data_IF_870119036338
#
_entry.id   IF_870119036338
#
_cell.length_a   1.000
_cell.length_b   1.000
_cell.length_c   1.000
_cell.angle_alpha   90.00
_cell.angle_beta   90.00
_cell.angle_gamma   90.00
#
_symmetry.space_group_name_H-M   'P 1'
#
loop_
_entity.id
_entity.type
_entity.pdbx_description
1 polymer ?
#
# COMPACT_ATOMS: atom_id res chain seq x y z
N UNK A 1 -1.57 4.98 -25.86
CA UNK A 1 -0.67 5.20 -24.59
C UNK A 1 -1.31 3.45 -24.04
N UNK A 2 -0.41 2.53 -24.40
CA UNK A 2 -1.08 1.32 -23.62
C UNK A 2 -0.27 1.57 -22.24
N UNK A 3 -1.37 1.57 -21.32
CA UNK A 3 -0.82 0.91 -19.94
C UNK A 3 -0.14 -0.23 -19.49
N UNK A 4 1.06 -0.29 -19.95
CA UNK A 4 1.84 -1.88 -19.28
C UNK A 4 0.56 -2.41 -17.89
N UNK A 5 -0.12 -3.28 -18.55
CA UNK A 5 -0.92 -3.82 -17.03
C UNK A 5 -0.07 -5.07 -16.74
N UNK A 6 0.78 -4.82 -15.80
CA UNK A 6 1.90 -5.70 -15.17
C UNK A 6 0.60 -7.19 -14.35
N UNK A 7 -0.11 -7.49 -14.85
CA UNK A 7 -1.49 -8.47 -14.18
C UNK A 7 -0.94 -9.16 -12.72
N UNK A 8 -0.28 -8.54 -11.85
CA UNK A 8 0.34 -8.81 -10.64
C UNK A 8 0.90 -9.96 -10.41
N UNK A 9 1.66 -10.44 -11.64
CA UNK A 9 2.38 -11.45 -11.34
C UNK A 9 3.35 -11.39 -10.17
N UNK A 10 3.20 -12.39 -8.95
CA UNK A 10 4.84 -12.12 -8.34
C UNK A 10 6.04 -13.55 -8.74
N UNK A 11 7.43 -13.13 -7.87
CA UNK A 11 8.37 -14.16 -8.21
C UNK A 11 7.65 -15.63 -8.09
N UNK A 12 7.12 -15.55 -6.56
CA UNK A 12 6.00 -16.40 -6.67
C UNK A 12 5.28 -17.39 -7.00
N UNK A 13 4.63 -16.89 -8.27
CA UNK A 13 3.82 -17.34 -9.31
C UNK A 13 4.59 -17.98 -10.24
N UNK A 14 5.65 -17.73 -10.41
CA UNK A 14 6.79 -18.28 -11.48
C UNK A 14 7.85 -18.86 -11.02
N UNK A 15 8.32 -19.34 -9.29
CA UNK A 15 8.86 -20.01 -9.00
C UNK A 15 9.56 -20.91 -9.51
N UNK A 16 8.58 -21.96 -9.44
CA UNK A 16 9.15 -23.56 -9.98
C UNK A 16 9.84 -23.14 -11.19
N UNK A 17 9.90 -22.35 -12.67
CA UNK A 17 10.54 -22.35 -13.98
C UNK A 17 11.50 -21.06 -13.60
N UNK A 18 11.30 -20.37 -12.90
CA UNK A 18 12.62 -19.01 -12.35
C UNK A 18 13.61 -20.56 -11.37
N UNK A 19 13.45 -21.36 -11.00
CA UNK A 19 14.17 -22.51 -10.47
C UNK A 19 15.30 -23.49 -11.73
N UNK A 20 14.23 -23.40 -12.48
CA UNK A 20 15.04 -23.85 -13.87
C UNK A 20 15.86 -22.77 -14.38
N UNK A 21 16.41 -22.27 -14.38
CA UNK A 21 17.13 -20.74 -15.00
C UNK A 21 16.35 -21.20 -16.31
N UNK A 22 15.30 -21.14 -16.85
CA UNK A 22 15.04 -20.89 -18.48
C UNK A 22 15.12 -19.91 -18.71
N UNK A 23 14.88 -18.51 -18.09
CA UNK A 23 15.23 -17.28 -18.91
C UNK A 23 15.53 -16.35 -17.34
N UNK A 24 16.24 -15.24 -17.38
CA UNK A 24 16.89 -14.74 -16.60
C UNK A 24 17.18 -13.17 -16.73
N UNK A 25 16.92 -12.65 -15.80
CA UNK A 25 17.46 -10.84 -16.05
C UNK A 25 18.57 -10.79 -15.65
N UNK A 26 19.78 -10.69 -15.85
CA UNK A 26 21.29 -10.00 -15.13
C UNK A 26 21.14 -8.63 -14.28
N UNK A 27 20.81 -8.05 -14.29
CA UNK A 27 20.61 -6.26 -14.38
C UNK A 27 21.76 -5.67 -15.83
N UNK A 28 21.60 -6.54 -16.25
CA UNK A 28 22.60 -6.02 -17.45
C UNK A 28 21.83 -5.44 -18.63
N UNK A 29 22.87 -4.45 -19.00
CA UNK A 29 22.06 -3.31 -20.10
C UNK A 29 22.57 -3.42 -21.27
N UNK A 30 21.96 -3.14 -22.71
CA UNK A 30 22.62 -2.95 -23.88
C UNK A 30 23.22 -1.44 -23.60
N UNK A 31 23.79 -0.95 -24.72
CA UNK A 31 24.38 -0.14 -24.88
C UNK A 31 23.62 1.32 -25.11
N UNK A 32 22.56 0.92 -25.36
CA UNK A 32 21.23 2.09 -25.30
C UNK A 32 20.62 2.40 -23.78
N UNK A 33 20.85 1.52 -23.02
CA UNK A 33 20.67 1.30 -21.24
C UNK A 33 19.79 0.13 -21.38
N UNK A 34 19.10 -0.03 -22.45
CA UNK A 34 17.88 -1.45 -22.66
C UNK A 34 18.24 -2.69 -21.98
N UNK A 35 17.13 -2.69 -20.89
CA UNK A 35 17.01 -4.47 -20.56
C UNK A 35 17.47 -5.28 -21.37
N UNK A 36 18.32 -5.97 -20.64
CA UNK A 36 19.00 -7.73 -21.39
C UNK A 36 17.86 -9.02 -20.70
N UNK A 37 17.21 -9.58 -21.32
CA UNK A 37 16.63 -11.27 -21.06
C UNK A 37 17.43 -12.14 -21.38
N UNK A 38 17.85 -13.15 -21.06
CA UNK A 38 18.70 -14.06 -21.03
C UNK A 38 17.83 -15.34 -21.39
N UNK A 39 17.78 -16.03 -22.71
CA UNK A 39 17.95 -17.26 -22.59
C UNK A 39 19.19 -18.58 -22.42
N UNK A 40 19.11 -18.64 -21.54
CA UNK A 40 20.95 -19.96 -21.67
C UNK A 40 20.76 -20.79 -22.40
N UNK A 41 22.12 -21.36 -22.03
CA UNK A 41 22.49 -22.90 -22.84
C UNK A 41 21.83 -23.55 -22.48
N UNK A 42 20.90 -24.93 -23.23
CA UNK A 42 19.96 -25.79 -22.85
C UNK A 42 19.25 -25.31 -21.57
N UNK A 43 18.67 -24.10 -21.96
CA UNK A 43 17.47 -23.80 -21.22
C UNK A 43 16.29 -24.85 -20.94
N UNK A 44 16.33 -26.03 -21.61
CA UNK A 44 15.16 -26.70 -21.78
C UNK A 44 13.53 -26.39 -22.00
N UNK A 45 13.72 -25.06 -22.54
CA UNK A 45 12.52 -23.92 -22.55
C UNK A 45 11.32 -24.59 -23.53
N UNK A 46 11.56 -25.84 -24.47
CA UNK A 46 10.94 -26.44 -24.91
C UNK A 46 10.11 -27.43 -24.16
N UNK A 47 10.10 -27.54 -23.42
CA UNK A 47 9.58 -29.06 -21.95
C UNK A 47 8.62 -28.12 -21.31
N UNK A 48 8.75 -26.56 -21.46
CA UNK A 48 7.90 -25.84 -20.54
C UNK A 48 6.42 -25.85 -21.17
N UNK A 49 5.09 -25.74 -20.40
CA UNK A 49 3.70 -25.70 -21.12
C UNK A 49 4.13 -23.58 -21.45
N UNK A 50 3.27 -23.77 -22.82
CA UNK A 50 3.12 -21.94 -23.56
C UNK A 50 2.96 -20.94 -22.32
N UNK A 51 2.01 -21.59 -21.53
CA UNK A 51 1.42 -20.63 -20.47
C UNK A 51 2.19 -20.31 -19.29
N UNK A 52 3.09 -21.53 -18.71
CA UNK A 52 3.90 -21.09 -18.08
C UNK A 52 5.14 -20.66 -18.45
N UNK A 53 6.00 -20.60 -19.60
CA UNK A 53 7.09 -20.09 -20.20
C UNK A 53 6.22 -17.92 -20.72
N UNK A 54 4.78 -18.26 -21.14
CA UNK A 54 4.23 -17.23 -20.82
C UNK A 54 4.53 -16.23 -19.51
N UNK A 55 3.98 -16.79 -18.27
CA UNK A 55 3.97 -16.26 -17.03
C UNK A 55 5.37 -15.82 -16.63
N UNK A 56 6.69 -16.59 -16.95
CA UNK A 56 7.67 -16.12 -16.97
C UNK A 56 8.43 -14.70 -17.43
N UNK A 57 8.38 -15.05 -19.27
CA UNK A 57 8.54 -14.05 -19.23
C UNK A 57 7.71 -12.59 -19.26
N UNK A 58 6.34 -12.48 -19.12
CA UNK A 58 5.77 -11.71 -18.22
C UNK A 58 6.33 -11.13 -16.90
N UNK A 59 6.56 -11.62 -16.14
CA UNK A 59 7.26 -11.38 -15.27
C UNK A 59 8.58 -10.78 -14.67
N UNK A 60 9.51 -11.54 -15.59
CA UNK A 60 10.51 -10.97 -16.00
C UNK A 60 10.74 -9.68 -16.69
N UNK A 61 10.12 -9.20 -17.71
CA UNK A 61 9.92 -7.64 -18.28
C UNK A 61 9.41 -7.11 -17.11
N UNK A 62 8.74 -7.42 -16.24
CA UNK A 62 8.31 -6.65 -15.21
C UNK A 62 9.40 -6.10 -14.12
N UNK A 63 10.41 -7.13 -14.21
CA UNK A 63 11.65 -6.70 -13.18
C UNK A 63 12.26 -5.28 -12.92
N UNK A 64 12.51 -4.96 -14.40
CA UNK A 64 13.20 -3.41 -14.90
C UNK A 64 12.26 -2.66 -14.41
N UNK A 65 12.65 -1.81 -14.01
CA UNK A 65 12.49 -0.43 -13.62
C UNK A 65 11.39 0.48 -15.10
N UNK A 66 10.11 0.88 -15.13
CA UNK A 66 9.38 1.23 -16.48
C UNK A 66 10.42 2.50 -17.47
N UNK A 67 10.54 3.32 -16.82
CA UNK A 67 12.24 4.05 -17.59
C UNK A 67 12.82 3.32 -18.18
N UNK A 68 13.76 2.23 -17.88
CA UNK A 68 14.63 0.93 -18.48
C UNK A 68 13.68 0.39 -19.33
N UNK A 69 12.32 0.21 -19.28
CA UNK A 69 11.73 -1.03 -19.92
C UNK A 69 11.22 0.07 -21.28
N UNK A 70 11.16 1.01 -21.26
CA UNK A 70 10.83 1.87 -22.68
C UNK A 70 11.74 2.13 -23.84
N UNK A 71 12.77 1.64 -23.09
CA UNK A 71 13.97 1.29 -24.59
C UNK A 71 13.98 0.02 -25.05
N UNK A 72 13.13 -0.71 -24.74
CA UNK A 72 13.16 -2.00 -25.41
C UNK A 72 14.15 -2.80 -24.98
N UNK A 73 13.60 -4.32 -24.72
CA UNK A 73 14.63 -5.63 -24.69
C UNK A 73 15.89 -5.91 -25.60
N UNK A 74 16.81 -6.11 -24.82
CA UNK A 74 17.56 -7.20 -25.89
C UNK A 74 17.73 -8.39 -25.49
N UNK A 75 17.13 -9.35 -26.35
CA UNK A 75 16.63 -10.58 -25.87
C UNK A 75 17.75 -11.69 -26.78
N UNK A 76 18.82 -12.35 -25.47
CA UNK A 76 19.56 -13.46 -25.65
C UNK A 76 19.51 -14.46 -26.08
N UNK A 77 19.36 -15.29 -26.81
CA UNK A 77 19.10 -16.33 -27.02
C UNK A 77 20.26 -17.38 -27.01
N UNK A 78 20.60 -18.43 -26.39
CA UNK A 78 21.61 -18.92 -26.44
C UNK A 78 21.49 -20.51 -26.87
N UNK A 79 21.91 -20.78 -28.08
CA UNK A 79 21.33 -22.30 -29.07
C UNK A 79 22.09 -22.98 -28.63
N UNK A 80 23.00 -22.66 -28.13
CA UNK A 80 24.31 -23.93 -27.83
C UNK A 80 23.78 -25.07 -27.05
N UNK A 81 24.23 -26.42 -27.67
CA UNK A 81 23.41 -27.28 -27.64
C UNK A 81 22.42 -27.46 -27.55
N UNK A 82 21.36 -26.91 -27.61
CA UNK A 82 20.03 -27.02 -28.39
C UNK A 82 19.74 -27.06 -29.73
N UNK A 83 18.50 -27.95 -30.03
CA UNK A 83 18.38 -27.68 -31.33
C UNK A 83 17.31 -26.98 -32.44
N UNK A 84 18.27 -26.44 -33.31
CA UNK A 84 17.56 -25.12 -34.42
C UNK A 84 15.88 -25.06 -34.36
N UNK A 85 15.56 -25.86 -34.77
CA UNK A 85 14.39 -25.93 -34.78
C UNK A 85 12.97 -25.34 -33.59
N UNK A 86 14.31 -25.65 -32.23
CA UNK A 86 13.32 -24.94 -31.38
C UNK A 86 13.23 -23.72 -30.81
N UNK A 87 14.21 -22.72 -32.08
CA UNK A 87 13.84 -21.55 -31.79
C UNK A 87 12.51 -21.01 -32.15
N UNK A 88 12.26 -20.89 -33.42
CA UNK A 88 10.97 -20.40 -34.14
C UNK A 88 9.98 -20.61 -33.04
N UNK A 89 9.63 -21.64 -32.49
CA UNK A 89 8.55 -21.82 -31.48
C UNK A 89 8.69 -20.35 -30.44
N UNK A 90 9.75 -20.42 -29.30
CA UNK A 90 10.31 -19.40 -28.85
C UNK A 90 10.13 -17.85 -29.32
N UNK A 91 10.10 -17.62 -30.50
CA UNK A 91 10.46 -16.22 -31.14
C UNK A 91 9.18 -15.95 -31.42
N UNK A 92 8.30 -17.01 -31.51
CA UNK A 92 6.53 -17.11 -32.13
C UNK A 92 5.72 -16.42 -31.00
N UNK A 93 6.30 -17.11 -29.18
CA UNK A 93 6.04 -16.79 -28.22
C UNK A 93 6.32 -15.15 -27.68
N UNK A 94 7.59 -15.02 -27.67
CA UNK A 94 8.15 -13.30 -27.32
C UNK A 94 6.97 -12.66 -28.20
N UNK A 95 7.11 -12.85 -29.01
CA UNK A 95 5.96 -12.19 -29.81
C UNK A 95 4.80 -11.73 -29.64
N UNK A 96 3.95 -13.01 -29.03
CA UNK A 96 2.19 -13.39 -28.86
C UNK A 96 2.63 -12.62 -27.46
N UNK A 97 3.36 -12.64 -26.90
CA UNK A 97 3.13 -12.61 -25.20
C UNK A 97 3.84 -11.69 -24.34
N UNK A 98 5.38 -11.32 -25.12
CA UNK A 98 5.94 -10.58 -24.10
C UNK A 98 5.20 -9.17 -24.21
N UNK A 99 5.18 -8.82 -23.29
CA UNK A 99 4.96 -7.45 -22.54
C UNK A 99 5.14 -6.25 -22.72
N UNK A 100 6.80 -5.92 -23.02
CA UNK A 100 7.43 -5.13 -23.11
C UNK A 100 7.78 -4.64 -25.00
N UNK A 101 8.31 -3.54 -25.43
CA UNK A 101 9.33 -3.46 -26.49
C UNK A 101 10.49 -4.72 -26.91
N UNK A 102 10.24 -5.45 -28.07
CA UNK A 102 11.81 -6.06 -28.21
C UNK A 102 12.66 -5.74 -29.42
N UNK A 103 13.82 -4.73 -28.94
CA UNK A 103 14.48 -4.24 -29.74
C UNK A 103 14.93 -5.22 -30.56
N UNK A 104 15.83 -6.16 -30.26
CA UNK A 104 16.79 -7.40 -30.72
C UNK A 104 16.81 -8.76 -30.19
N UNK A 105 16.91 -9.24 -30.97
CA UNK A 105 16.94 -10.91 -30.65
C UNK A 105 17.93 -11.21 -30.92
N UNK A 106 19.39 -11.42 -30.24
CA UNK A 106 20.51 -11.78 -30.61
C UNK A 106 20.58 -13.48 -30.32
N UNK A 107 20.90 -14.30 -31.42
CA UNK A 107 20.74 -15.76 -31.36
C UNK A 107 22.42 -16.25 -31.40
N UNK A 108 22.45 -16.79 -30.56
CA UNK A 108 23.91 -17.46 -30.77
C UNK A 108 23.61 -18.93 -31.16
N UNK A 109 24.45 -19.13 -32.45
CA UNK A 109 24.71 -19.97 -33.12
C UNK A 109 24.89 -21.17 -32.52
N UNK A 110 24.52 -22.38 -32.55
CA UNK A 110 25.42 -23.99 -31.76
C UNK A 110 26.83 -23.98 -32.31
N UNK A 111 27.72 -24.47 -32.23
CA UNK A 111 28.81 -24.60 -32.53
C UNK A 111 29.12 -25.35 -34.16
N UNK A 112 28.47 -26.71 -34.19
CA UNK A 112 27.96 -27.37 -35.39
C UNK A 112 27.57 -27.02 -36.47
N UNK A 113 27.34 -25.55 -36.55
CA UNK A 113 26.01 -24.93 -37.46
C UNK A 113 26.33 -24.71 -38.48
N UNK A 114 28.14 -23.84 -38.45
CA UNK A 114 28.81 -23.73 -39.31
C UNK A 114 29.13 -24.11 -40.62
N UNK A 115 29.01 -25.80 -40.24
CA UNK A 115 29.63 -26.40 -41.67
C UNK A 115 28.29 -27.49 -41.99
N UNK A 116 27.02 -26.77 -41.74
CA UNK A 116 26.11 -27.30 -42.62
C UNK A 116 24.73 -26.59 -42.89
N UNK A 117 24.54 -25.96 -43.87
CA UNK A 117 23.27 -25.34 -44.18
C UNK A 117 23.40 -23.36 -43.37
N UNK A 118 23.02 -23.12 -44.97
CA UNK A 118 22.03 -21.49 -45.47
C UNK A 118 20.77 -21.60 -44.65
N UNK A 119 20.25 -21.55 -43.64
CA UNK A 119 19.39 -21.47 -42.47
C UNK A 119 18.37 -19.93 -43.07
N UNK A 120 17.99 -19.19 -44.08
CA UNK A 120 16.78 -18.42 -43.76
C UNK A 120 16.16 -18.56 -42.86
N UNK A 121 16.00 -17.67 -41.92
CA UNK A 121 13.99 -17.97 -41.14
C UNK A 121 13.01 -17.44 -42.37
N UNK A 122 13.07 -18.95 -42.62
CA UNK A 122 12.33 -19.13 -43.90
C UNK A 122 10.48 -18.43 -43.98
N UNK A 123 10.64 -17.14 -44.32
CA UNK A 123 9.40 -16.73 -44.52
C UNK A 123 8.63 -15.73 -43.32
N UNK A 124 8.78 -16.06 -42.33
CA UNK A 124 8.69 -15.45 -40.68
C UNK A 124 8.80 -14.38 -40.62
N UNK A 125 8.53 -13.36 -40.95
CA UNK A 125 8.73 -11.99 -40.88
C UNK A 125 8.17 -11.50 -39.13
N UNK A 126 9.36 -11.70 -38.44
CA UNK A 126 8.77 -11.08 -36.96
C UNK A 126 8.78 -10.08 -36.93
N UNK A 127 8.18 -9.57 -36.03
CA UNK A 127 7.64 -7.63 -35.84
C UNK A 127 9.06 -7.02 -35.17
N UNK A 128 9.75 -7.97 -34.56
CA UNK A 128 11.41 -7.50 -33.81
C UNK A 128 12.67 -7.94 -34.39
N UNK A 129 13.57 -7.46 -34.74
CA UNK A 129 15.01 -7.65 -35.55
C UNK A 129 15.21 -8.85 -34.85
N UNK A 130 15.94 -9.74 -35.38
CA UNK A 130 16.69 -10.61 -35.40
C UNK A 130 18.34 -10.74 -35.59
N UNK A 131 19.12 -10.89 -35.10
CA UNK A 131 20.72 -11.15 -35.15
C UNK A 131 21.25 -12.49 -34.89
N UNK A 132 22.04 -13.20 -35.67
CA UNK A 132 22.29 -14.19 -35.26
C UNK A 132 23.90 -14.05 -35.06
N UNK A 133 24.33 -13.75 -34.13
CA UNK A 133 25.99 -13.78 -33.46
C UNK A 133 26.58 -15.47 -33.04
N UNK A 134 27.89 -15.07 -32.79
CA UNK A 134 29.02 -15.64 -31.99
C UNK A 134 29.27 -14.90 -30.94
N UNK A 135 29.31 -16.02 -29.63
CA UNK A 135 29.72 -15.51 -28.01
C UNK A 135 30.83 -13.93 -28.69
N UNK A 136 31.96 -14.65 -28.89
CA UNK A 136 32.61 -13.20 -29.33
C UNK A 136 32.39 -12.03 -30.18
N UNK A 137 31.30 -12.43 -30.89
CA UNK A 137 30.45 -11.31 -31.55
C UNK A 137 29.38 -10.66 -30.61
N UNK A 138 29.16 -11.42 -30.07
CA UNK A 138 28.64 -10.41 -28.87
C UNK A 138 29.22 -9.40 -27.92
N UNK A 139 30.08 -9.91 -27.41
CA UNK A 139 30.73 -8.43 -26.77
C UNK A 139 31.06 -7.30 -27.71
N UNK A 140 30.78 -7.26 -29.39
CA UNK A 140 30.97 -6.23 -29.85
C UNK A 140 29.24 -5.42 -29.92
N UNK A 141 28.38 -6.11 -29.63
CA UNK A 141 27.01 -5.52 -29.46
C UNK A 141 26.81 -4.77 -27.65
N UNK A 142 27.18 -5.93 -27.07
CA UNK A 142 26.76 -5.21 -25.62
C UNK A 142 28.24 -5.29 -24.53
N UNK A 143 28.09 -4.34 -24.07
CA UNK A 143 29.71 -4.02 -22.88
C UNK A 143 29.64 -5.77 -22.13
N UNK A 144 31.08 -5.99 -22.28
CA UNK A 144 31.05 -7.19 -21.26
C UNK A 144 31.23 -6.64 -19.94
N UNK A 145 31.27 -6.17 -19.27
CA UNK A 145 30.57 -5.59 -17.96
C UNK A 145 29.08 -5.61 -17.79
N UNK A 146 28.20 -5.86 -18.42
CA UNK A 146 26.81 -5.75 -18.85
C UNK A 146 26.79 -7.76 -18.59
N UNK A 147 27.57 -8.31 -19.20
CA UNK A 147 27.21 -10.15 -20.12
C UNK A 147 27.82 -10.83 -18.69
N UNK A 148 27.35 -11.77 -18.65
CA UNK A 148 27.66 -12.84 -17.48
C UNK A 148 28.69 -13.53 -18.12
N UNK A 149 29.51 -14.13 -17.43
CA UNK A 149 30.76 -15.58 -17.24
C UNK A 149 30.02 -16.24 -18.70
N UNK A 150 29.15 -16.77 -19.20
CA UNK A 150 28.96 -17.84 -19.99
C UNK A 150 28.99 -16.77 -21.61
N UNK A 151 29.09 -15.68 -21.49
CA UNK A 151 29.13 -14.97 -22.95
C UNK A 151 30.49 -14.08 -22.49
N UNK A 152 31.51 -14.53 -22.11
CA UNK A 152 32.53 -14.15 -21.68
C UNK A 152 32.41 -12.13 -21.17
N UNK A 153 31.46 -12.58 -20.51
CA UNK A 153 31.67 -11.06 -19.62
C UNK A 153 32.07 -11.31 -18.19
N UNK A 154 31.64 -10.33 -17.66
CA UNK A 154 32.01 -9.83 -16.29
C UNK A 154 31.16 -8.96 -15.20
N UNK A 155 30.37 -9.33 -15.04
CA UNK A 155 28.84 -9.46 -14.38
C UNK A 155 28.30 -10.12 -13.83
N UNK A 156 29.11 -10.42 -12.43
CA UNK A 156 28.52 -11.13 -11.67
C UNK A 156 26.87 -11.40 -11.24
N UNK A 157 26.72 -12.78 -11.83
CA UNK A 157 25.25 -13.01 -11.39
C UNK A 157 25.13 -14.36 -10.80
N UNK A 158 24.60 -14.21 -10.05
CA UNK A 158 24.07 -15.61 -9.01
C UNK A 158 22.80 -15.53 -8.76
N UNK A 159 21.97 -16.68 -9.63
CA UNK A 159 20.68 -17.34 -9.91
C UNK A 159 19.67 -17.17 -8.40
N UNK A 160 20.29 -18.36 -7.78
CA UNK A 160 19.22 -18.21 -6.55
C UNK A 160 19.60 -16.98 -5.81
N UNK A 161 20.84 -16.50 -5.52
CA UNK A 161 20.39 -15.27 -4.63
C UNK A 161 19.66 -14.05 -5.06
N UNK A 162 20.01 -13.92 -6.57
CA UNK A 162 18.17 -13.33 -6.95
C UNK A 162 17.52 -13.69 -6.44
N UNK A 163 17.10 -14.96 -7.04
CA UNK A 163 15.45 -15.32 -6.60
C UNK A 163 14.85 -15.07 -5.11
N UNK A 164 15.89 -15.33 -4.14
CA UNK A 164 15.97 -15.37 -2.61
C UNK A 164 15.22 -13.83 -2.19
N UNK A 165 16.26 -12.64 -2.72
CA UNK A 165 16.44 -11.41 -2.67
C UNK A 165 15.15 -10.76 -3.45
N UNK A 166 14.69 -11.40 -4.11
CA UNK A 166 13.32 -10.68 -5.06
C UNK A 166 11.88 -11.00 -4.32
N UNK A 167 12.40 -12.51 -4.09
CA UNK A 167 10.83 -13.11 -2.90
C UNK A 167 10.73 -12.42 -1.57
N UNK A 168 11.97 -11.81 -1.37
CA UNK A 168 11.98 -11.47 0.27
C UNK A 168 11.51 -9.61 -0.36
N UNK A 169 11.84 -9.44 -1.59
CA UNK A 169 11.53 -7.70 -1.59
C UNK A 169 10.06 -7.26 -2.02
N UNK A 170 9.37 -8.44 -2.54
CA UNK A 170 8.12 -8.53 -3.01
C UNK A 170 6.70 -8.84 -1.55
N UNK A 171 7.19 -9.96 -0.85
CA UNK A 171 6.91 -10.12 0.16
C UNK A 171 6.82 -8.81 1.35
N UNK A 172 7.77 -8.17 1.60
CA UNK A 172 8.26 -6.94 2.07
C UNK A 172 7.61 -5.75 1.45
N UNK A 173 7.49 -5.64 0.13
CA UNK A 173 6.40 -4.42 -0.17
C UNK A 173 4.98 -4.82 0.16
N UNK A 174 4.56 -6.01 -0.29
CA UNK A 174 3.32 -6.39 -0.25
C UNK A 174 2.72 -6.40 1.52
N UNK A 175 3.78 -6.51 2.54
CA UNK A 175 3.42 -6.58 3.93
C UNK A 175 3.11 -5.03 4.54
N UNK A 176 4.27 -4.27 3.78
CA UNK A 176 4.22 -2.98 4.11
C UNK A 176 3.30 -1.95 3.32
N UNK A 177 2.82 -2.16 2.20
CA UNK A 177 1.80 -1.53 2.35
C UNK A 177 0.71 -1.77 2.69
N UNK A 178 0.29 -3.26 2.98
CA UNK A 178 -1.16 -3.74 3.84
C UNK A 178 -0.93 -3.14 5.30
N UNK A 179 0.39 -2.97 5.98
CA UNK A 179 0.50 -2.87 7.13
C UNK A 179 0.11 -0.70 6.95
N UNK A 180 0.48 -0.44 6.04
CA UNK A 180 -0.08 0.94 6.23
C UNK A 180 -1.28 1.67 5.77
N UNK A 181 -1.58 0.82 5.16
CA UNK A 181 -3.28 1.27 4.54
C UNK A 181 -4.21 0.59 5.68
N UNK A 182 -3.73 -0.38 6.60
CA UNK A 182 -4.54 -0.48 7.82
C UNK A 182 -4.15 0.34 8.92
N UNK A 183 -2.82 1.39 9.23
CA UNK A 183 -2.99 2.06 9.72
C UNK A 183 -3.32 3.78 9.43
N UNK A 184 -3.71 3.97 8.37
CA UNK A 184 -4.28 4.71 7.60
C UNK A 184 -5.57 4.36 7.74
N UNK A 185 -6.48 3.51 8.12
CA UNK A 185 -7.91 3.19 8.27
C UNK A 185 -8.09 3.75 9.68
N UNK A 186 -7.13 3.13 10.76
CA UNK A 186 -7.18 3.61 12.30
C UNK A 186 -7.01 4.85 12.40
N UNK A 187 -6.23 5.84 11.46
CA UNK A 187 -6.15 7.13 11.24
C UNK A 187 -8.00 7.93 11.09
N UNK A 188 -8.37 7.87 10.23
CA UNK A 188 -9.78 7.68 9.88
C UNK A 188 -10.61 7.70 11.09
N UNK A 189 -10.50 5.98 11.84
CA UNK A 189 -11.42 5.84 12.91
C UNK A 189 -11.13 6.56 13.78
N UNK A 190 -9.48 7.10 14.13
CA UNK A 190 -9.23 8.48 15.39
C UNK A 190 -9.72 10.13 15.15
N UNK A 191 -9.86 10.15 13.52
CA UNK A 191 -10.76 11.23 13.27
C UNK A 191 -12.08 11.98 13.16
N UNK A 192 -12.71 10.98 13.92
CA UNK A 192 -14.02 10.81 13.85
C UNK A 192 -14.70 11.94 15.22
N UNK A 193 -15.03 12.72 14.88
CA UNK A 193 -15.47 14.30 15.75
C UNK A 193 -16.51 13.89 16.67
N UNK A 194 -16.84 12.59 16.75
CA UNK A 194 -18.31 12.55 17.52
C UNK A 194 -18.13 12.25 18.55
N UNK A 195 -18.88 12.97 19.45
CA UNK A 195 -19.06 12.92 21.06
C UNK A 195 -20.30 12.27 21.51
N UNK A 196 -20.57 11.74 22.58
CA UNK A 196 -21.56 11.12 23.39
C UNK A 196 -22.53 11.94 24.19
N UNK A 197 -23.55 11.53 23.87
CA UNK A 197 -24.83 12.61 24.91
C UNK A 197 -24.83 11.98 26.59
N UNK A 198 -24.32 10.86 26.99
CA UNK A 198 -24.45 10.50 27.93
C UNK A 198 -23.43 10.03 28.37
N UNK A 199 -23.33 9.47 30.27
CA UNK A 199 -22.40 8.60 30.60
C UNK A 199 -21.91 7.48 29.91
N UNK A 200 -22.90 6.98 29.69
CA UNK A 200 -23.20 5.55 28.66
C UNK A 200 -22.38 4.93 27.52
N UNK A 201 -22.30 6.44 26.47
CA UNK A 201 -21.76 6.40 25.50
C UNK A 201 -20.71 7.42 25.62
N UNK A 202 -20.17 7.77 26.59
CA UNK A 202 -18.64 8.11 26.83
C UNK A 202 -18.05 7.14 27.36
N UNK A 203 -18.65 5.98 28.06
CA UNK A 203 -17.99 5.05 28.58
C UNK A 203 -17.62 4.03 27.31
N UNK A 204 -18.24 3.70 26.40
CA UNK A 204 -18.31 3.21 25.05
C UNK A 204 -17.18 3.51 24.19
N UNK A 205 -17.53 5.00 24.03
CA UNK A 205 -16.15 5.51 22.95
C UNK A 205 -14.62 5.12 24.26
N UNK A 206 -14.86 5.48 24.75
CA UNK A 206 -13.61 5.57 25.99
C UNK A 206 -13.12 3.74 25.65
N UNK A 207 -14.05 3.01 26.15
CA UNK A 207 -13.66 1.68 25.23
C UNK A 207 -13.02 1.69 24.06
N UNK A 208 -13.84 1.57 23.17
CA UNK A 208 -13.70 1.53 21.86
C UNK A 208 -12.29 2.18 21.61
N UNK A 209 -12.19 3.51 22.04
CA UNK A 209 -10.66 4.20 21.94
C UNK A 209 -9.46 3.02 22.37
N UNK A 210 -9.91 2.60 23.51
CA UNK A 210 -8.75 1.72 24.28
C UNK A 210 -8.51 0.57 23.50
N UNK A 211 -9.54 0.33 22.93
CA UNK A 211 -8.92 -1.22 21.98
C UNK A 211 -8.63 -0.46 20.51
N UNK A 212 -8.49 0.79 20.06
CA UNK A 212 -7.83 0.84 19.04
C UNK A 212 -6.62 1.51 19.20
N UNK A 213 -6.20 1.65 20.57
CA UNK A 213 -4.36 1.77 20.93
C UNK A 213 -4.14 0.47 20.83
N UNK A 214 -4.24 -0.35 21.53
CA UNK A 214 -3.95 -2.02 21.42
C UNK A 214 -3.81 -2.43 20.16
N UNK A 215 -4.55 -1.97 18.73
CA UNK A 215 -4.97 -2.44 17.44
C UNK A 215 -3.35 -2.01 17.35
N UNK A 216 -3.21 -0.28 17.27
CA UNK A 216 -1.69 0.31 16.87
C UNK A 216 -0.96 -0.47 17.43
N UNK A 217 -0.54 -1.01 19.17
CA UNK A 217 0.51 -1.39 19.24
C UNK A 217 0.96 -2.11 19.33
N UNK A 218 0.39 -2.85 18.92
CA UNK A 218 0.18 -4.66 18.47
C UNK A 218 0.98 -4.21 16.57
N UNK A 219 0.79 -3.31 15.96
CA UNK A 219 0.88 -3.43 14.73
C UNK A 219 2.45 -3.75 14.36
N UNK A 220 3.19 -4.66 13.37
CA UNK A 220 4.06 -5.12 13.71
C UNK A 220 5.26 -3.90 12.81
N UNK A 221 5.62 -2.63 13.47
CA UNK A 221 6.16 -1.95 12.05
C UNK A 221 7.76 -2.41 12.25
N UNK A 222 7.96 -2.33 13.71
CA UNK A 222 9.16 -3.29 14.13
C UNK A 222 9.95 -4.40 13.57
N UNK A 223 9.11 -5.35 12.61
CA UNK A 223 9.21 -6.25 12.59
C UNK A 223 9.84 -5.89 11.02
N UNK A 224 8.96 -5.41 10.33
CA UNK A 224 8.87 -4.82 9.19
C UNK A 224 9.72 -3.63 8.54
N UNK A 225 10.21 -2.50 9.90
CA UNK A 225 11.67 -2.22 9.73
C UNK A 225 12.96 -2.76 9.74
N UNK A 226 13.20 -4.02 10.73
CA UNK A 226 14.00 -4.86 10.39
C UNK A 226 14.37 -5.42 9.24
N UNK A 227 13.19 -6.53 8.65
CA UNK A 227 13.44 -6.49 7.13
C UNK A 227 13.68 -5.57 6.76
N UNK A 228 13.09 -4.91 6.55
CA UNK A 228 13.50 -3.44 5.10
C UNK A 228 15.07 -2.67 5.69
N UNK A 229 15.49 -2.96 6.77
CA UNK A 229 16.84 -2.63 7.11
C UNK A 229 17.92 -3.50 6.39
N UNK A 230 17.60 -4.94 6.37
CA UNK A 230 18.08 -6.12 6.25
C UNK A 230 18.13 -6.12 4.64
N UNK A 231 16.89 -6.27 3.96
CA UNK A 231 17.03 -5.68 2.28
C UNK A 231 17.79 -4.78 1.97
N UNK A 232 17.70 -3.20 2.42
CA UNK A 232 18.55 -2.60 2.37
C UNK A 232 20.54 -2.70 2.25
N UNK A 233 20.41 -3.32 3.58
CA UNK A 233 22.26 -3.99 3.82
C UNK A 233 21.99 -5.01 2.54
N UNK A 234 21.68 -5.28 2.33
CA UNK A 234 21.88 -6.41 1.70
C UNK A 234 21.96 -5.90 0.00
N UNK A 235 20.93 -4.80 -0.22
CA UNK A 235 21.27 -4.54 -1.36
C UNK A 235 22.36 -2.89 -1.88
N UNK A 236 22.64 -2.76 -0.43
CA UNK A 236 23.85 -1.70 -0.28
C UNK A 236 25.18 -2.15 -0.13
N UNK A 237 25.59 -3.52 0.22
CA UNK A 237 26.39 -4.45 0.81
C UNK A 237 27.71 -4.54 -0.56
N UNK A 238 26.85 -4.28 -1.61
CA UNK A 238 27.86 -4.53 -2.90
C UNK A 238 28.96 -3.10 -2.94
N UNK A 239 28.59 -2.08 -1.87
CA UNK A 239 29.85 -0.52 -1.94
C UNK A 239 30.89 -1.29 -1.16
N UNK A 240 31.94 -1.82 -1.49
CA UNK A 240 33.06 -1.86 -0.84
C UNK A 240 33.36 -1.84 0.73
N UNK A 241 33.48 -2.72 1.25
CA UNK A 241 35.00 -3.29 2.21
C UNK A 241 35.04 -4.87 3.03
N UNK A 242 34.60 -5.51 2.22
CA UNK A 242 34.49 -6.84 2.89
C UNK A 242 34.51 -7.12 1.53
N UNK A 243 35.57 -8.20 0.89
CA UNK A 243 35.98 -8.83 -0.36
C UNK A 243 35.13 -10.23 -0.27
N UNK A 244 33.71 -9.73 -0.73
CA UNK A 244 33.21 -11.06 -0.48
C UNK A 244 31.98 -10.59 -0.88
N UNK A 245 30.65 -11.00 -1.44
CA UNK A 245 29.34 -10.75 -2.22
C UNK A 245 29.05 -9.73 -2.91
N UNK A 246 29.18 -9.39 -4.22
CA UNK A 246 28.67 -8.21 -4.51
C UNK A 246 26.86 -8.96 -4.96
N UNK A 247 26.17 -8.10 -4.69
CA UNK A 247 24.58 -8.93 -5.09
C UNK A 247 24.42 -8.48 -6.68
N UNK A 248 24.17 -9.33 -7.40
CA UNK A 248 24.03 -9.59 -8.60
C UNK A 248 22.62 -8.68 -8.97
N UNK A 249 22.56 -8.28 -10.39
CA UNK A 249 22.01 -6.97 -10.96
C UNK A 249 21.73 -5.93 -10.28
N UNK A 250 22.63 -5.41 -9.52
CA UNK A 250 22.92 -4.47 -8.55
C UNK A 250 21.79 -3.08 -9.04
N UNK A 251 21.81 -2.77 -10.75
CA UNK A 251 21.02 -0.91 -11.19
C UNK A 251 19.42 -1.64 -10.71
N UNK A 252 18.86 -2.77 -11.49
CA UNK A 252 17.58 -3.14 -10.67
C UNK A 252 16.99 -2.97 -9.31
N UNK A 253 17.84 -3.64 -8.44
CA UNK A 253 17.35 -3.64 -6.64
C UNK A 253 17.74 -2.13 -6.35
N UNK A 254 18.85 -1.84 -6.85
CA UNK A 254 19.68 0.32 -6.42
C UNK A 254 18.09 1.04 -6.76
N UNK A 255 17.51 0.44 -7.34
CA UNK A 255 16.59 1.45 -7.93
C UNK A 255 15.40 1.57 -6.74
N UNK A 256 15.43 -0.02 -6.24
CA UNK A 256 14.20 0.10 -5.00
C UNK A 256 14.56 0.72 -3.79
N UNK A 257 15.80 0.81 -3.80
CA UNK A 257 16.80 1.60 -2.36
C UNK A 257 15.47 2.72 -1.74
N UNK A 258 15.15 3.48 -2.61
CA UNK A 258 14.18 4.90 -2.35
C UNK A 258 12.50 4.81 -2.02
N UNK A 259 12.62 3.30 -2.37
CA UNK A 259 10.68 2.94 -2.56
C UNK A 259 11.15 2.48 -0.94
N UNK A 260 11.63 1.65 -0.97
CA UNK A 260 11.61 0.41 0.59
C UNK A 260 12.01 1.59 2.01
N UNK A 261 13.28 2.72 1.52
CA UNK A 261 13.36 4.19 2.74
C UNK A 261 12.12 4.78 2.79
N UNK A 262 11.61 5.10 1.74
CA UNK A 262 10.27 5.80 2.23
C UNK A 262 8.94 5.15 2.47
N UNK A 263 9.16 3.87 2.08
CA UNK A 263 7.62 3.23 2.82
C UNK A 263 8.34 3.30 3.90
N UNK A 264 9.17 2.71 4.70
CA UNK A 264 9.73 2.53 6.45
C UNK A 264 9.38 3.82 6.98
N UNK A 265 9.67 5.39 5.93
CA UNK A 265 9.66 6.54 6.70
C UNK A 265 7.79 6.96 7.31
N UNK A 266 7.20 6.41 5.69
CA UNK A 266 5.77 6.51 5.95
C UNK A 266 5.23 5.44 6.84
N UNK A 267 5.47 4.29 7.24
CA UNK A 267 5.03 3.67 8.10
C UNK A 267 5.41 3.76 9.51
N UNK A 268 6.75 4.68 9.73
CA UNK A 268 7.17 5.28 11.25
C UNK A 268 6.17 6.29 11.54
N UNK A 269 6.01 7.61 10.56
CA UNK A 269 5.33 8.61 10.26
C UNK A 269 4.07 8.44 10.67
N UNK A 270 3.18 7.74 10.15
CA UNK A 270 1.94 7.38 10.37
C UNK A 270 1.26 6.56 12.10
N UNK A 271 2.21 5.61 11.89
CA UNK A 271 2.60 5.59 13.62
C UNK A 271 2.38 6.31 14.61
N UNK A 272 3.33 7.33 15.06
CA UNK A 272 4.12 8.33 15.04
C UNK A 272 2.29 9.34 14.90
N UNK A 273 2.43 9.64 14.36
CA UNK A 273 0.51 10.64 13.69
C UNK A 273 -0.03 9.80 14.55
N UNK A 274 -0.50 8.27 14.35
CA UNK A 274 -1.42 8.12 15.23
C UNK A 274 -1.39 7.98 17.05
N UNK A 275 -0.22 7.72 17.13
CA UNK A 275 0.34 7.78 18.88
C UNK A 275 -0.30 9.97 19.30
N UNK A 276 -0.07 10.56 18.35
CA UNK A 276 -0.14 12.10 18.71
C UNK A 276 -1.62 12.37 18.69
N UNK A 277 -2.41 11.81 17.39
CA UNK A 277 -3.92 11.71 17.38
C UNK A 277 -4.40 10.94 18.65
N UNK A 278 -4.10 10.06 19.30
CA UNK A 278 -4.57 9.10 19.90
C UNK A 278 -4.41 10.07 21.62
N UNK A 279 -3.44 10.80 21.81
CA UNK A 279 -3.42 11.07 22.79
C UNK A 279 -4.46 12.70 23.29
N UNK A 280 -4.53 13.23 21.72
CA UNK A 280 -5.68 14.66 21.60
C UNK A 280 -6.95 13.72 22.11
N UNK A 281 -7.44 12.85 21.42
CA UNK A 281 -8.74 12.09 21.58
C UNK A 281 -9.16 11.44 22.87
N UNK A 282 -7.89 11.25 23.42
CA UNK A 282 -8.24 10.59 24.93
C UNK A 282 -8.69 11.76 25.89
N UNK A 283 -7.62 12.68 25.72
CA UNK A 283 -8.34 14.09 26.48
C UNK A 283 -9.78 14.21 26.47
N UNK A 284 -9.76 15.07 25.14
CA UNK A 284 -11.26 15.30 24.74
C UNK A 284 -12.39 14.00 25.49
N UNK A 285 -11.98 12.68 25.12
CA UNK A 285 -13.29 11.94 25.74
C UNK A 285 -13.17 11.95 27.25
N UNK A 286 -11.84 12.22 28.09
CA UNK A 286 -12.02 12.04 29.63
C UNK A 286 -12.68 13.93 30.03
N UNK A 287 -12.30 14.74 28.92
CA UNK A 287 -13.15 16.09 29.13
C UNK A 287 -14.51 15.79 29.22
N UNK A 288 -15.13 15.12 27.80
CA UNK A 288 -16.21 15.03 27.79
C UNK A 288 -17.35 14.03 28.70
N UNK A 289 -16.29 12.38 29.10
CA UNK A 289 -17.03 12.30 30.34
C UNK A 289 -17.29 12.71 31.31
N UNK A 290 -16.36 13.95 31.97
CA UNK A 290 -16.50 14.54 33.18
C UNK A 290 -17.31 15.61 32.91
N UNK A 291 -17.96 15.76 31.63
CA UNK A 291 -18.84 16.89 31.55
C UNK A 291 -20.25 16.18 31.95
N UNK A 292 -20.31 14.73 30.82
CA UNK A 292 -21.61 14.02 31.28
C UNK A 292 -21.97 13.53 32.53
N UNK A 293 -20.92 13.16 33.32
CA UNK A 293 -20.90 13.16 35.17
C UNK A 293 -21.29 14.20 35.99
N UNK A 294 -20.76 15.36 35.56
CA UNK A 294 -21.58 16.82 36.09
C UNK A 294 -23.11 16.92 35.80
N UNK A 295 -23.29 16.62 34.44
CA UNK A 295 -24.76 16.94 33.94
C UNK A 295 -25.53 16.20 34.32
N UNK A 296 -25.74 14.67 34.81
CA UNK A 296 -26.06 13.66 35.69
C UNK A 296 -26.25 13.96 36.60
N UNK A 297 -24.98 14.14 37.73
CA UNK A 297 -24.85 14.47 39.05
C UNK A 297 -25.67 16.08 39.52
N UNK A 298 -25.74 17.14 39.01
CA UNK A 298 -26.16 18.60 39.10
C UNK A 298 -27.70 17.94 38.97
N UNK A 299 -28.18 17.26 37.72
CA UNK A 299 -29.86 17.02 37.99
C UNK A 299 -30.61 16.08 38.67
N UNK A 300 -29.45 14.46 39.08
CA UNK A 300 -29.65 14.08 40.55
C UNK A 300 -30.20 14.64 41.69
N UNK A 301 -28.88 15.72 41.91
CA UNK A 301 -28.73 16.96 42.97
C UNK A 301 -30.46 17.39 43.17
N UNK A 302 -30.79 18.10 41.91
CA UNK A 302 -31.38 19.14 42.05
C UNK A 302 -33.40 18.17 41.83
N UNK A 303 -32.97 17.04 41.56
CA UNK A 303 -34.14 16.30 41.87
C UNK A 303 -34.57 15.51 42.96
N UNK A 304 -33.46 15.71 43.89
CA UNK A 304 -32.86 15.15 44.94
C UNK A 304 -33.56 16.14 46.45
N UNK A 305 -33.22 17.12 45.97
CA UNK A 305 -33.53 18.47 47.21
C UNK A 305 -34.77 19.04 46.98
N UNK A 306 -35.42 19.07 45.56
CA UNK A 306 -36.75 19.41 45.34
C UNK A 306 -37.94 17.96 46.05
N UNK A 307 -37.58 17.14 45.81
CA UNK A 307 -38.57 15.95 46.64
C UNK A 307 -38.41 15.91 47.93
N UNK A 308 -36.92 16.09 48.39
CA UNK A 308 -36.66 16.50 50.09
C UNK A 308 -37.65 17.30 50.17
N UNK A 309 -37.83 18.47 50.15
CA UNK A 309 -38.30 19.80 50.45
C UNK A 309 -39.89 19.45 50.33
N UNK A 310 -40.46 18.83 49.49
CA UNK A 310 -41.75 18.51 48.93
C UNK A 310 -42.10 17.53 50.02
N UNK A 311 -41.67 16.58 50.29
CA UNK A 311 -41.61 15.63 51.29
C UNK A 311 -41.90 16.19 52.95
N UNK A 312 -41.10 17.49 53.18
CA UNK A 312 -40.75 18.28 54.55
C UNK A 312 -42.04 18.67 54.64
N UNK A 313 -42.79 19.63 53.36
CA UNK A 313 -43.68 20.26 53.34
C UNK A 313 -45.30 19.42 53.61
N UNK A 314 -45.03 18.50 52.85
CA UNK A 314 -46.15 17.71 52.81
C UNK A 314 -46.52 17.00 54.26
N UNK A 315 -45.51 16.76 55.29
CA UNK A 315 -45.29 16.48 56.65
C UNK A 315 -46.01 17.55 57.65
N UNK A 316 -45.18 18.41 57.33
CA UNK A 316 -45.79 19.72 58.20
C UNK A 316 -46.95 20.34 58.23
N UNK A 317 -47.47 20.12 56.44
CA UNK A 317 -48.98 20.35 56.54
C UNK A 317 -50.28 19.57 57.17
N UNK A 318 -49.53 17.87 57.04
CA UNK A 318 -50.20 16.68 57.28
C UNK A 318 -50.16 16.98 58.69
N UNK A 319 -49.60 17.44 59.45
CA UNK A 319 -49.09 17.18 60.97
C UNK A 319 -50.26 18.53 61.87
N UNK A 320 -50.71 19.77 60.93
CA UNK A 320 -51.22 20.77 61.22
C UNK A 320 -50.45 21.66 61.59
N UNK A 321 -49.20 21.73 61.04
CA UNK A 321 -48.48 23.13 61.42
C UNK A 321 -49.17 24.34 60.93
N UNK A 322 -49.30 25.43 62.16
CA UNK A 322 -49.62 26.72 61.82
C UNK A 322 -50.10 27.73 60.65
N UNK A 323 -48.86 27.32 59.71
CA UNK A 323 -48.64 28.04 58.86
C UNK A 323 -49.09 26.98 57.59
N UNK A 324 -49.50 25.93 57.76
CA UNK A 324 -49.82 24.78 56.98
C UNK A 324 -50.41 25.21 55.56
N UNK A 325 -51.04 26.14 55.37
CA UNK A 325 -52.03 26.75 54.10
C UNK A 325 -50.22 27.31 53.18
N UNK A 326 -49.80 28.23 53.94
CA UNK A 326 -48.81 29.07 53.23
C UNK A 326 -47.89 28.24 52.79
N UNK A 327 -47.35 27.07 53.47
CA UNK A 327 -46.22 25.86 53.28
C UNK A 327 -46.94 25.12 51.57
N UNK A 328 -48.24 25.19 52.11
CA UNK A 328 -48.74 24.30 50.97
C UNK A 328 -48.75 24.88 49.63
N UNK A 329 -49.21 26.46 49.25
CA UNK A 329 -48.85 27.30 48.67
C UNK A 329 -47.97 27.24 47.65
N UNK A 330 -46.79 27.38 49.08
CA UNK A 330 -45.22 27.79 48.55
C UNK A 330 -44.79 26.34 47.88
N UNK A 331 -44.66 25.34 48.41
CA UNK A 331 -44.62 24.20 48.12
C UNK A 331 -45.50 23.71 46.56
N UNK A 332 -46.27 24.29 46.53
CA UNK A 332 -47.11 23.72 44.82
C UNK A 332 -46.73 24.74 44.04
N UNK A 333 -46.13 25.91 44.35
CA UNK A 333 -45.78 26.89 43.29
C UNK A 333 -44.08 26.50 42.84
N UNK A 334 -43.32 26.08 43.91
CA UNK A 334 -41.86 25.32 43.40
C UNK A 334 -42.03 24.02 42.86
N UNK A 335 -43.19 23.13 43.22
CA UNK A 335 -43.29 21.97 42.30
C UNK A 335 -43.41 22.37 40.80
N UNK A 336 -44.41 23.29 40.41
CA UNK A 336 -45.06 23.86 39.42
C UNK A 336 -43.76 24.62 38.65
N UNK A 337 -42.75 25.73 39.14
CA UNK A 337 -41.62 25.99 38.90
C UNK A 337 -40.31 25.20 38.24
N UNK A 338 -40.28 24.56 39.08
CA UNK A 338 -39.54 22.93 38.87
C UNK A 338 -39.66 22.67 37.52
N UNK A 339 -41.18 21.91 37.63
CA UNK A 339 -41.22 21.42 36.25
C UNK A 339 -41.06 22.03 34.85
N UNK A 340 -42.04 23.10 35.23
CA UNK A 340 -41.54 24.31 33.77
C UNK A 340 -39.73 24.34 33.64
N UNK A 341 -38.97 24.74 33.95
CA UNK A 341 -37.99 24.47 34.61
C UNK A 341 -36.96 23.73 33.95
N UNK A 342 -37.80 22.27 34.08
CA UNK A 342 -37.50 20.75 33.75
C UNK A 342 -37.52 20.51 32.33
N UNK A 343 -38.95 20.92 32.11
CA UNK A 343 -39.00 21.03 30.37
C UNK A 343 -38.24 22.29 29.36
N UNK A 344 -38.14 23.09 30.15
CA UNK A 344 -37.60 24.59 29.14
C UNK A 344 -35.96 24.12 29.13
N UNK A 345 -35.67 23.14 30.07
CA UNK A 345 -33.99 22.87 29.96
C UNK A 345 -34.13 21.41 29.24
N UNK A 346 -34.89 20.89 28.81
CA UNK A 346 -34.89 19.61 28.29
C UNK A 346 -35.33 20.07 26.85
N UNK A 347 -36.21 20.97 26.23
CA UNK A 347 -36.20 21.56 24.98
C UNK A 347 -34.79 22.06 24.49
N UNK A 348 -34.27 22.98 24.90
CA UNK A 348 -32.86 23.55 25.27
C UNK A 348 -31.58 22.91 25.07
N UNK A 349 -31.67 21.41 25.61
CA UNK A 349 -30.82 20.56 25.29
C UNK A 349 -31.36 19.33 23.99
N UNK A 350 -32.02 19.26 23.31
CA UNK A 350 -32.49 19.07 22.24
C UNK A 350 -32.00 19.70 20.85
N UNK A 351 -32.30 20.72 20.94
CA UNK A 351 -32.25 22.01 20.20
C UNK A 351 -30.43 22.01 20.00
N UNK A 352 -30.19 22.25 21.22
CA UNK A 352 -28.51 22.27 20.99
C UNK A 352 -27.78 20.56 20.84
N UNK A 353 -28.38 20.00 20.83
CA UNK A 353 -27.99 18.40 20.24
C UNK A 353 -28.08 18.53 18.34
N UNK A 354 -29.61 18.97 18.33
CA UNK A 354 -29.59 19.16 16.78
C UNK A 354 -28.60 19.95 16.16
N UNK A 355 -28.97 21.33 16.61
CA UNK A 355 -27.69 22.35 16.33
C UNK A 355 -26.05 21.69 15.89
N UNK A 356 -25.52 20.71 17.38
CA UNK A 356 -24.36 20.10 17.05
C UNK A 356 -24.28 19.12 16.02
N UNK A 357 -25.24 18.61 15.48
CA UNK A 357 -25.19 17.72 14.85
C UNK A 357 -25.27 18.42 13.18
N UNK A 358 -26.00 19.10 13.36
CA UNK A 358 -26.49 20.30 11.79
C UNK A 358 -24.85 20.82 11.40
N UNK A 359 -23.94 21.37 12.67
CA UNK A 359 -22.61 21.64 12.63
C UNK A 359 -21.98 21.04 12.00
N UNK A 360 -21.78 19.69 12.84
CA UNK A 360 -21.23 18.25 12.23
C UNK A 360 -21.21 18.25 10.76
N UNK A 361 -22.30 18.02 10.65
CA UNK A 361 -22.54 17.45 9.04
C UNK A 361 -22.15 18.93 8.08
N UNK A 362 -22.32 19.99 8.42
CA UNK A 362 -22.29 21.31 7.47
C UNK A 362 -20.99 21.09 7.44
N UNK A 363 -19.64 20.78 8.36
CA UNK A 363 -18.42 20.86 8.14
C UNK A 363 -17.71 19.38 7.18
N UNK A 364 -18.53 18.92 7.21
CA UNK A 364 -18.11 17.46 6.15
C UNK A 364 -18.83 17.92 4.95
N UNK A 365 -19.94 18.73 4.57
CA UNK A 365 -20.02 18.87 3.23
C UNK A 365 -18.90 20.31 2.88
N UNK A 366 -18.39 21.23 3.57
CA UNK A 366 -17.61 22.18 2.67
C UNK A 366 -16.51 21.65 1.85
N UNK A 367 -15.87 20.42 2.63
CA UNK A 367 -14.51 19.57 1.72
C UNK A 367 -15.20 19.44 0.24
N UNK A 368 -16.43 18.85 0.48
CA UNK A 368 -17.08 18.08 -0.96
C UNK A 368 -18.01 19.39 -1.89
N UNK A 369 -18.30 20.02 -1.41
CA UNK A 369 -18.42 21.81 -2.49
C UNK A 369 -17.02 21.66 -2.87
N UNK A 370 -16.21 22.36 -2.38
CA UNK A 370 -14.80 22.54 -2.62
C UNK A 370 -14.49 21.48 -3.82
N UNK A 371 -14.31 20.44 -3.76
CA UNK A 371 -13.95 18.87 -4.51
C UNK A 371 -14.91 19.32 -5.53
N UNK A 372 -16.11 19.48 -5.34
CA UNK A 372 -17.16 19.66 -6.76
C UNK A 372 -16.94 20.97 -7.22
N UNK A 373 -16.52 22.10 -7.10
CA UNK A 373 -16.08 23.35 -7.77
C UNK A 373 -14.77 23.44 -8.20
N UNK A 374 -13.62 22.50 -7.89
CA UNK A 374 -12.45 22.44 -8.28
C UNK A 374 -12.91 21.14 -9.04
N UNK A 375 -13.28 20.59 -9.37
CA UNK A 375 -13.98 19.10 -10.50
C UNK A 375 -14.49 20.01 -11.78
N UNK A 376 -15.56 21.00 -11.34
CA UNK A 376 -16.25 21.78 -12.21
C UNK A 376 -15.46 22.48 -12.56
N UNK A 377 -14.49 23.21 -12.27
CA UNK A 377 -13.65 24.18 -12.79
C UNK A 377 -12.13 23.45 -14.05
N UNK A 378 -11.75 21.95 -13.47
CA UNK A 378 -10.81 21.08 -14.26
C UNK A 378 -11.62 20.71 -15.28
N UNK A 379 -12.90 20.44 -15.31
CA UNK A 379 -13.53 20.00 -16.72
C UNK A 379 -14.20 21.07 -17.32
N UNK A 380 -13.80 22.13 -17.15
CA UNK A 380 -13.50 22.67 -18.39
C UNK A 380 -14.91 23.36 -18.85
N UNK A 381 -15.55 24.00 -18.43
CA UNK A 381 -17.48 23.37 -18.86
C UNK A 381 -17.29 25.39 -19.20
N UNK A 382 -16.97 25.35 -20.27
CA UNK A 382 -17.31 27.20 -21.08
C UNK A 382 -18.46 26.52 -21.63
N UNK A 383 -19.17 27.62 -21.25
CA UNK A 383 -21.06 27.86 -21.04
C UNK A 383 -21.78 28.15 -20.03
N UNK A 384 -21.96 29.16 -19.81
CA UNK A 384 -23.33 29.69 -20.51
C UNK A 384 -23.15 31.83 -19.93
N UNK A 385 -23.25 32.46 -20.89
CA UNK A 385 -23.22 33.79 -20.58
C UNK A 385 -24.74 33.33 -20.62
N UNK A 386 -25.69 34.46 -19.54
CA UNK A 386 -26.51 35.01 -20.30
C UNK A 386 -26.71 36.46 -19.36
#
# INVERSE_FOLDING_TARGET
MGSFRNDGLKASDVLPILKEKVAFVSGGRDKRGGPILTFPARSNHDRIRQEDLRKLVTYLASVPSEDVCKRGFTVIIDMRGSKWDLIKPLLKTLQEAFPAEIHVALIIKPDNFWQKQKTNFGSSKFIFETSMVSVEGLTKLVDPSQLTEEFDGSLDYNHEEWIELRLSLEEFFNSAVHLLSRLEDLQEMLARKEFPVDVEGSRRLIDEHTQLKKKVLKAPVEELDREGQRLLQCIRCSDGFSGRNCIPGSADFQSLVPKITSLLDKLHSTRQHLHQMWHVRKLKLDQCFQLRLFEQDAEKNAYVNINRIMSVASRLSEAGHYASQQIKQISTQLDQEWKSFAAALDERSTILAMSAVFHQKAEQVKPRELLWWLLVRRVGVHTLSV
#
